data_IF_841449378474
#
_entry.id   IF_841449378474
#
_cell.length_a   1.000
_cell.length_b   1.000
_cell.length_c   1.000
_cell.angle_alpha   90.00
_cell.angle_beta   90.00
_cell.angle_gamma   90.00
#
_symmetry.space_group_name_H-M   'P 1'
#
loop_
_entity.id
_entity.type
_entity.pdbx_description
1 polymer ?
#
# COMPACT_ATOMS: atom_id res chain seq x y z
N UNK A 1 -5.32 11.40 4.82
CA UNK A 1 -4.50 10.93 4.04
C UNK A 1 -5.85 9.86 3.81
N UNK A 2 -6.23 9.81 2.08
CA UNK A 2 -7.30 9.00 1.88
C UNK A 2 -7.20 7.97 0.69
N UNK A 3 -7.48 6.82 0.76
CA UNK A 3 -7.20 5.79 0.06
C UNK A 3 -8.46 4.96 -0.39
N UNK A 4 -7.96 5.73 -1.96
CA UNK A 4 -9.20 4.57 -2.97
C UNK A 4 -8.81 3.35 -3.37
N UNK A 5 -9.67 2.65 -3.62
CA UNK A 5 -9.33 1.02 -4.33
C UNK A 5 -10.09 1.39 -5.73
N UNK A 6 -9.34 1.49 -7.07
CA UNK A 6 -10.11 0.93 -8.41
C UNK A 6 -9.08 -0.01 -8.70
N UNK A 7 -9.40 -1.70 -9.42
CA UNK A 7 -9.12 -2.57 -10.44
C UNK A 7 -8.90 -2.39 -11.94
N UNK A 8 -8.38 -2.91 -12.22
CA UNK A 8 -7.78 -2.60 -13.67
C UNK A 8 -7.25 -4.53 -13.69
N UNK A 9 -8.24 -5.33 -14.75
CA UNK A 9 -7.99 -6.53 -14.69
C UNK A 9 -7.57 -6.97 -13.42
N UNK A 10 -6.56 -7.88 -13.13
CA UNK A 10 -5.85 -8.34 -12.11
C UNK A 10 -5.33 -7.93 -11.42
N UNK A 11 -5.28 -6.19 -11.59
CA UNK A 11 -4.31 -5.28 -10.56
C UNK A 11 -4.99 -4.56 -10.30
N UNK A 12 -4.84 -4.26 -8.72
CA UNK A 12 -5.59 -3.52 -7.83
C UNK A 12 -4.71 -2.36 -7.40
N UNK A 13 -5.14 -0.96 -7.64
CA UNK A 13 -4.57 0.33 -7.31
C UNK A 13 -5.23 0.77 -6.44
N UNK A 14 -4.52 1.34 -5.88
CA UNK A 14 -4.72 2.35 -4.59
C UNK A 14 -3.72 3.26 -4.93
N UNK A 15 -5.19 4.60 -4.73
CA UNK A 15 -4.59 5.86 -4.90
C UNK A 15 -4.92 6.23 -3.72
N UNK A 16 -3.72 7.09 -3.13
CA UNK A 16 -3.24 7.79 -2.39
C UNK A 16 -3.36 8.81 -2.22
N UNK A 17 -3.93 10.19 -1.67
CA UNK A 17 -4.52 11.30 -2.04
C UNK A 17 -3.88 12.18 0.19
N UNK A 18 -3.25 13.19 -0.72
CA UNK A 18 -3.02 13.73 1.03
C UNK A 18 -1.65 14.04 1.12
N UNK A 19 -1.40 13.68 2.74
CA UNK A 19 0.22 13.43 3.33
C UNK A 19 0.13 12.25 4.22
N UNK A 20 1.43 11.41 3.98
CA UNK A 20 2.10 10.37 4.64
C UNK A 20 2.53 10.55 5.82
N UNK A 21 2.05 10.35 6.92
CA UNK A 21 3.15 10.99 8.54
C UNK A 21 2.31 9.69 9.09
N UNK A 22 3.46 9.58 10.04
CA UNK A 22 3.37 8.68 11.61
C UNK A 22 1.83 8.38 11.74
N UNK A 23 0.85 8.96 12.01
CA UNK A 23 -0.69 9.06 12.31
C UNK A 23 -1.47 7.97 11.30
N UNK A 24 -0.66 7.98 9.81
CA UNK A 24 -1.55 7.51 8.94
C UNK A 24 -0.72 6.56 8.27
N UNK A 25 0.25 6.36 8.01
CA UNK A 25 1.31 5.87 7.68
C UNK A 25 1.08 3.86 8.02
N UNK A 26 0.40 3.33 9.67
CA UNK A 26 -0.48 1.98 9.75
C UNK A 26 -1.43 1.89 9.05
N UNK A 27 -1.77 2.62 8.33
CA UNK A 27 -3.14 2.24 7.49
C UNK A 27 -3.23 1.61 6.48
N UNK A 28 -1.72 2.04 5.64
CA UNK A 28 -1.15 1.76 4.33
C UNK A 28 -0.60 0.22 5.00
N UNK A 29 0.15 0.00 5.93
CA UNK A 29 -0.06 -1.55 6.30
C UNK A 29 -1.36 -2.79 5.97
N UNK A 30 -1.86 -1.84 6.90
CA UNK A 30 -3.79 -3.01 7.27
C UNK A 30 -4.15 -2.88 5.81
N UNK A 31 -4.36 -2.11 4.77
CA UNK A 31 -4.69 -2.03 3.31
C UNK A 31 -4.21 -3.02 2.49
N UNK A 32 -3.15 -3.08 2.85
CA UNK A 32 -2.10 -4.14 1.94
C UNK A 32 -1.90 -5.34 2.35
N UNK A 33 -2.00 -5.46 3.93
CA UNK A 33 -2.87 -7.09 4.84
C UNK A 33 -4.16 -7.66 4.10
N UNK A 34 -4.92 -6.81 4.15
CA UNK A 34 -6.05 -6.93 3.60
C UNK A 34 -6.00 -7.68 2.34
N UNK A 35 -5.57 -6.91 1.28
CA UNK A 35 -4.89 -7.11 -0.41
C UNK A 35 -4.36 -8.56 -0.56
N UNK A 36 -3.59 -9.06 1.00
CA UNK A 36 -2.69 -10.28 0.72
C UNK A 36 -4.05 -11.10 1.04
N UNK A 37 -4.63 -10.73 2.31
CA UNK A 37 -5.66 -12.19 2.66
C UNK A 37 -6.62 -12.24 1.19
N UNK A 38 -6.64 -11.05 0.53
CA UNK A 38 -7.65 -10.93 -0.96
C UNK A 38 -7.10 -12.01 -1.83
N UNK A 39 -5.74 -12.21 -1.85
CA UNK A 39 -4.51 -12.99 -2.33
C UNK A 39 -4.79 -11.86 -3.82
N UNK A 40 -4.69 -10.34 -3.81
CA UNK A 40 -4.34 -9.63 -4.70
C UNK A 40 -2.91 -9.43 -4.59
N UNK A 41 -2.13 -9.91 -5.34
CA UNK A 41 -0.78 -9.91 -5.24
C UNK A 41 -0.61 -8.75 -6.19
N UNK A 42 -1.00 -8.53 -7.07
CA UNK A 42 -0.56 -7.16 -8.32
C UNK A 42 -1.29 -6.17 -8.05
N UNK A 43 0.22 -4.97 -6.97
CA UNK A 43 -1.14 -4.45 -6.32
C UNK A 43 -0.18 -2.94 -6.84
N UNK A 44 -0.11 -1.86 -7.36
CA UNK A 44 -0.09 -0.78 -7.29
C UNK A 44 -0.55 0.52 -6.71
N UNK A 45 0.67 0.79 -6.03
CA UNK A 45 0.61 1.75 -5.21
C UNK A 45 0.46 3.83 -5.55
N UNK A 46 -0.47 4.16 -6.00
CA UNK A 46 -0.46 5.41 -6.96
C UNK A 46 0.14 6.65 -5.56
N UNK A 47 0.98 7.09 -5.61
CA UNK A 47 1.00 8.26 -4.80
C UNK A 47 1.32 9.74 -5.70
N UNK A 48 0.42 9.93 -6.61
CA UNK A 48 0.15 11.18 -7.59
C UNK A 48 -0.35 12.40 -6.77
N UNK A 49 -0.97 11.87 -6.16
CA UNK A 49 -1.86 12.90 -4.90
C UNK A 49 -0.93 13.22 -3.84
N UNK A 50 0.18 12.60 -3.50
CA UNK A 50 0.35 12.72 -1.92
C UNK A 50 1.16 13.96 -2.41
N UNK A 51 1.00 14.89 -1.44
CA UNK A 51 1.97 15.91 -1.37
C UNK A 51 3.03 15.91 -0.58
N UNK A 52 3.16 14.77 0.50
CA UNK A 52 4.30 15.21 1.72
C UNK A 52 4.05 13.29 2.36
N UNK A 53 5.41 13.22 2.10
CA UNK A 53 5.54 11.65 2.86
C UNK A 53 6.77 11.97 3.55
N UNK A 54 6.94 11.48 4.79
CA UNK A 54 7.84 11.52 6.06
C UNK A 54 8.79 10.07 5.80
N UNK A 55 9.69 9.87 6.95
CA UNK A 55 10.58 8.59 7.23
C UNK A 55 9.40 7.25 7.58
N UNK A 56 8.39 7.83 8.33
CA UNK A 56 7.37 6.54 8.94
C UNK A 56 6.32 6.28 7.85
N UNK A 57 6.29 6.97 6.71
CA UNK A 57 5.19 6.63 6.00
C UNK A 57 6.31 5.95 4.53
N UNK A 58 7.32 6.28 4.13
CA UNK A 58 8.31 5.42 3.87
C UNK A 58 8.78 3.68 4.42
N UNK A 59 8.83 3.86 5.84
CA UNK A 59 8.74 2.57 6.25
C UNK A 59 7.50 1.60 6.21
N UNK A 60 6.34 1.99 6.90
CA UNK A 60 5.35 1.47 6.27
C UNK A 60 5.11 1.06 4.98
N UNK A 61 5.63 1.75 3.91
CA UNK A 61 5.49 0.85 2.32
C UNK A 61 6.51 -0.08 1.90
N UNK A 62 8.04 -0.14 3.13
CA UNK A 62 9.18 -1.37 2.87
C UNK A 62 8.49 -2.01 4.22
N UNK A 63 7.73 -2.11 5.21
CA UNK A 63 7.26 -3.36 5.93
C UNK A 63 6.06 -3.84 5.29
N UNK A 64 5.54 -3.21 4.64
CA UNK A 64 4.21 -4.02 3.95
C UNK A 64 4.98 -4.68 2.79
N UNK A 65 6.02 -4.15 1.76
CA UNK A 65 6.69 -5.08 0.57
C UNK A 65 7.34 -6.75 1.57
N UNK A 66 8.06 -6.23 2.74
CA UNK A 66 8.78 -6.88 3.16
C UNK A 66 7.97 -8.37 3.58
N UNK A 67 6.47 -7.74 4.17
CA UNK A 67 5.52 -8.61 4.40
C UNK A 67 4.64 -9.52 3.14
N UNK A 68 4.58 -8.96 2.34
CA UNK A 68 4.37 -9.88 0.86
C UNK A 68 5.35 -10.42 0.57
N UNK A 69 6.89 -10.24 0.78
CA UNK A 69 7.88 -11.35 0.25
C UNK A 69 7.97 -12.53 1.02
N UNK A 70 7.34 -12.26 2.22
CA UNK A 70 6.87 -13.59 2.88
C UNK A 70 5.74 -14.67 2.84
N UNK A 71 4.76 -13.98 1.51
CA UNK A 71 4.49 -15.15 1.22
C UNK A 71 4.82 -16.00 -0.07
N UNK A 72 4.36 -17.66 0.47
CA UNK A 72 4.83 -18.62 -0.41
C UNK A 72 4.46 -18.27 -1.98
N UNK A 73 5.54 -18.57 -2.89
CA UNK A 73 5.43 -18.06 -4.28
C UNK A 73 5.63 -16.58 -4.86
N UNK A 74 6.13 -15.67 -3.93
CA UNK A 74 7.01 -14.27 -4.20
C UNK A 74 7.86 -14.70 -4.74
N UNK A 75 7.82 -14.87 -6.07
CA UNK A 75 9.63 -14.83 -7.24
C UNK A 75 9.04 -14.19 -8.36
#
# INVERSE_FOLDING_TARGET
>A
MEITRRESGNIVILDINGEIDLYNAPEIKDVIAKLIEEQKYYTIINLEKVSYIDSSGIGALISSLSNLKKIPGWT
#
